data_IF_379506214210
#
_entry.id   IF_379506214210
#
_cell.length_a   1.000
_cell.length_b   1.000
_cell.length_c   1.000
_cell.angle_alpha   90.00
_cell.angle_beta   90.00
_cell.angle_gamma   90.00
#
_symmetry.space_group_name_H-M   'P 1'
#
loop_
_entity.id
_entity.type
_entity.pdbx_description
1 polymer ?
#
# COMPACT_ATOMS: atom_id res chain seq x y z
N UNK A 1 -11.68 6.09 14.99
CA UNK A 1 -11.69 6.74 13.64
C UNK A 1 -11.05 5.53 12.39
N UNK A 2 -9.76 5.94 12.87
CA UNK A 2 -8.92 4.73 11.65
C UNK A 2 -7.47 4.56 12.17
N UNK A 3 -7.24 3.41 11.95
CA UNK A 3 -5.96 2.58 12.18
C UNK A 3 -4.75 2.79 11.23
N UNK A 4 -3.78 2.68 11.52
CA UNK A 4 -2.66 2.84 10.88
C UNK A 4 -1.50 1.90 11.21
N UNK A 5 -1.51 1.04 10.16
CA UNK A 5 -0.38 -0.18 10.71
C UNK A 5 0.90 -0.05 9.05
N UNK A 6 2.01 0.49 10.29
CA UNK A 6 3.62 0.43 9.42
C UNK A 6 3.95 -1.11 9.45
N UNK A 7 4.57 -0.99 8.18
CA UNK A 7 4.85 -2.72 8.41
C UNK A 7 6.30 -2.22 7.12
N UNK A 8 7.43 -2.65 7.89
CA UNK A 8 8.80 -3.00 7.20
C UNK A 8 8.83 -3.71 6.29
N UNK A 9 8.51 -3.39 5.00
CA UNK A 9 8.52 -4.51 3.40
C UNK A 9 9.89 -4.65 3.07
N UNK A 10 10.79 -4.17 3.63
CA UNK A 10 12.71 -4.22 3.45
C UNK A 10 13.06 -5.52 3.34
N UNK A 11 12.64 -6.23 4.61
CA UNK A 11 12.77 -8.06 5.09
C UNK A 11 12.44 -8.53 3.79
N UNK A 12 11.52 -8.65 3.33
CA UNK A 12 10.05 -9.33 2.55
C UNK A 12 10.95 -9.28 1.02
N UNK A 13 11.98 -8.63 0.06
CA UNK A 13 12.59 -8.04 -0.69
C UNK A 13 13.26 -9.24 -1.27
N UNK A 14 13.60 -10.14 -1.20
CA UNK A 14 14.61 -11.42 -1.56
C UNK A 14 16.27 -10.81 -2.01
N UNK A 15 15.94 -10.29 -3.50
CA UNK A 15 17.10 -9.71 -4.08
C UNK A 15 17.65 -8.78 -3.50
N UNK A 16 17.22 -8.16 -2.86
CA UNK A 16 18.27 -7.02 -1.53
C UNK A 16 19.28 -7.86 -0.71
N UNK A 17 19.30 -9.39 -0.43
CA UNK A 17 19.79 -10.57 0.47
C UNK A 17 20.77 -11.55 -0.70
N UNK A 18 19.94 -11.64 -1.82
CA UNK A 18 20.44 -12.50 -2.78
C UNK A 18 21.57 -12.05 -3.87
N UNK A 19 21.27 -10.64 -4.49
CA UNK A 19 21.77 -10.03 -5.31
C UNK A 19 21.34 -8.52 -4.89
N UNK A 20 22.26 -7.93 -4.46
CA UNK A 20 22.69 -6.28 -4.12
C UNK A 20 22.76 -5.94 -4.68
N UNK A 21 23.43 -5.92 -6.24
CA UNK A 21 24.58 -5.25 -7.17
C UNK A 21 25.82 -4.83 -6.20
N UNK A 22 25.34 -3.62 -6.29
CA UNK A 22 26.31 -2.58 -5.48
C UNK A 22 26.38 -2.24 -4.33
N UNK A 23 25.08 -2.59 -3.75
CA UNK A 23 24.21 -1.95 -2.64
C UNK A 23 25.13 -2.84 -1.31
N UNK A 24 25.23 -2.00 -0.27
CA UNK A 24 25.74 -2.70 0.77
C UNK A 24 24.71 -2.30 2.23
N UNK A 25 23.81 -3.12 2.51
CA UNK A 25 22.96 -3.68 3.65
C UNK A 25 23.71 -3.77 4.57
N UNK A 26 23.10 -3.20 5.71
CA UNK A 26 23.10 -3.20 7.56
C UNK A 26 21.90 -4.29 7.82
N UNK A 27 21.62 -5.53 7.92
CA UNK A 27 21.23 -6.67 8.10
C UNK A 27 21.04 -7.07 9.89
N UNK A 28 21.86 -6.12 10.67
CA UNK A 28 22.30 -6.71 12.11
C UNK A 28 21.18 -6.72 12.74
N UNK A 29 19.97 -5.37 12.43
CA UNK A 29 18.87 -5.63 13.61
C UNK A 29 17.34 -6.59 13.23
N UNK A 30 17.75 -7.29 11.45
CA UNK A 30 16.50 -8.43 11.46
C UNK A 30 16.97 -9.62 10.94
N UNK A 31 18.56 -10.24 11.70
CA UNK A 31 18.61 -11.53 11.54
C UNK A 31 18.36 -11.93 12.92
N UNK A 32 17.82 -13.05 12.89
CA UNK A 32 17.72 -14.09 11.77
C UNK A 32 16.05 -14.10 10.82
N UNK A 33 16.53 -13.63 9.74
CA UNK A 33 15.58 -12.80 8.44
C UNK A 33 14.11 -13.62 8.91
N UNK A 34 14.21 -15.10 8.37
CA UNK A 34 12.54 -15.51 8.71
C UNK A 34 12.13 -14.70 9.91
N UNK A 35 12.83 -15.33 11.61
CA UNK A 35 11.94 -15.25 12.32
C UNK A 35 11.59 -13.42 12.25
N UNK A 36 12.57 -12.54 11.97
CA UNK A 36 12.20 -11.03 11.92
C UNK A 36 10.42 -11.09 10.95
N UNK A 37 10.86 -11.49 9.60
CA UNK A 37 9.10 -11.89 9.06
C UNK A 37 7.82 -12.72 9.39
N UNK A 38 8.77 -13.60 10.40
CA UNK A 38 7.32 -14.28 10.53
C UNK A 38 6.56 -13.78 11.54
N UNK A 39 7.35 -12.99 13.09
CA UNK A 39 7.30 -11.90 13.98
C UNK A 39 6.54 -10.61 13.00
N UNK A 40 6.88 -10.51 12.47
CA UNK A 40 6.26 -8.77 12.04
C UNK A 40 4.69 -9.38 11.42
N UNK A 41 4.82 -10.66 10.88
CA UNK A 41 3.77 -10.81 10.24
C UNK A 41 2.23 -11.13 11.46
N UNK A 42 2.77 -11.57 12.24
CA UNK A 42 2.28 -12.26 13.03
C UNK A 42 1.59 -11.00 14.12
N UNK A 43 2.17 -9.65 14.23
CA UNK A 43 2.43 -8.52 14.81
C UNK A 43 0.92 -7.69 14.27
N UNK A 44 1.38 -8.00 12.94
CA UNK A 44 0.51 -7.41 12.28
C UNK A 44 -0.87 -7.76 11.89
N UNK A 45 -0.99 -9.46 11.89
CA UNK A 45 -2.11 -10.08 11.88
C UNK A 45 -2.43 -9.88 13.23
N UNK A 46 -2.02 -9.80 14.19
CA UNK A 46 -2.73 -9.59 15.86
C UNK A 46 -3.39 -8.47 16.20
N UNK A 47 -2.47 -7.44 15.57
CA UNK A 47 -3.21 -5.91 15.33
C UNK A 47 -4.73 -5.81 14.57
N UNK A 48 -4.65 -6.57 13.03
CA UNK A 48 -5.25 -6.15 12.12
C UNK A 48 -6.78 -6.89 12.94
N UNK A 49 -6.71 -7.80 13.26
CA UNK A 49 -8.00 -8.56 14.30
C UNK A 49 -8.41 -7.93 15.62
N UNK A 50 -7.25 -7.30 16.11
CA UNK A 50 -7.85 -6.91 17.55
C UNK A 50 -8.44 -5.46 16.98
N UNK A 51 -8.03 -4.70 15.91
CA UNK A 51 -8.61 -3.41 15.76
C UNK A 51 -10.32 -3.18 15.40
N UNK A 52 -10.69 -2.66 15.90
CA UNK A 52 -12.03 -1.61 16.31
C UNK A 52 -12.49 -0.83 15.02
N UNK A 53 -11.19 -0.21 14.56
CA UNK A 53 -11.51 0.37 13.15
C UNK A 53 -12.43 0.97 12.65
N UNK A 54 -12.97 1.83 12.15
CA UNK A 54 -13.87 1.91 11.10
C UNK A 54 -12.82 1.95 9.90
N UNK A 55 -11.80 2.51 9.68
CA UNK A 55 -10.82 2.19 8.36
C UNK A 55 -9.30 1.69 8.77
N UNK A 56 -8.97 0.34 8.44
CA UNK A 56 -7.54 0.11 8.40
C UNK A 56 -6.86 -0.15 7.24
N UNK A 57 -5.54 0.77 7.38
CA UNK A 57 -4.56 1.23 6.78
C UNK A 57 -3.67 0.56 6.93
N UNK A 58 -2.60 0.18 5.93
CA UNK A 58 -1.77 -0.61 5.71
C UNK A 58 -0.47 0.29 5.41
N UNK A 59 0.35 0.57 5.63
CA UNK A 59 1.59 1.82 4.83
C UNK A 59 2.91 0.58 4.82
N UNK A 60 3.00 0.41 3.48
CA UNK A 60 5.11 -0.02 3.51
C UNK A 60 5.58 0.51 2.56
N UNK A 61 6.86 0.50 2.43
CA UNK A 61 8.02 1.32 1.54
C UNK A 61 7.23 0.51 0.10
N UNK A 62 7.26 -0.41 0.02
CA UNK A 62 7.08 -1.20 -1.60
C UNK A 62 5.71 -1.69 -2.10
N UNK A 63 5.57 -2.15 -3.19
CA UNK A 63 4.16 -2.21 -3.76
C UNK A 63 3.42 -3.29 -3.14
N UNK A 64 2.66 -3.77 -3.52
CA UNK A 64 2.07 -5.23 -3.58
C UNK A 64 1.67 -5.41 -4.67
N UNK A 65 0.86 -4.17 -5.23
CA UNK A 65 0.61 -4.05 -6.88
C UNK A 65 0.94 -2.92 -7.23
N UNK A 66 1.86 -2.61 -8.29
CA UNK A 66 2.21 -1.59 -9.24
C UNK A 66 2.57 -1.57 -10.65
N UNK A 67 1.97 -0.87 -11.85
CA UNK A 67 2.40 -0.71 -13.15
C UNK A 67 3.59 0.05 -13.39
N UNK A 68 4.27 0.45 -12.71
CA UNK A 68 5.42 1.31 -11.95
C UNK A 68 6.98 0.36 -13.21
N UNK A 69 8.08 1.06 -12.49
CA UNK A 69 9.20 0.19 -12.56
C UNK A 69 9.31 -0.92 -11.91
N UNK A 70 8.94 -0.76 -10.66
CA UNK A 70 9.37 -1.77 -9.69
C UNK A 70 8.30 -2.92 -10.04
N UNK A 71 7.20 -2.49 -10.12
CA UNK A 71 6.32 -3.21 -10.28
C UNK A 71 5.92 -4.24 -8.91
N UNK A 72 5.21 -5.46 -9.35
CA UNK A 72 4.70 -6.40 -8.11
C UNK A 72 5.84 -6.68 -7.48
N UNK A 73 5.97 -6.78 -5.96
CA UNK A 73 6.51 -7.52 -4.80
C UNK A 73 5.79 -8.68 -4.47
N UNK A 74 6.10 -9.20 -5.31
CA UNK A 74 5.81 -11.21 -5.37
C UNK A 74 6.18 -11.74 -3.79
N UNK A 75 6.67 -11.29 -3.22
CA UNK A 75 6.72 -11.67 -1.62
C UNK A 75 5.83 -11.35 -0.69
N UNK A 76 5.31 -9.84 -0.97
CA UNK A 76 4.30 -9.23 -0.11
C UNK A 76 2.93 -9.77 -0.50
N UNK A 77 2.92 -10.09 -1.96
CA UNK A 77 1.80 -10.98 -2.74
C UNK A 77 1.14 -12.05 -2.13
N UNK A 78 2.62 -12.95 -1.17
CA UNK A 78 2.47 -14.49 -1.10
C UNK A 78 2.17 -13.99 0.09
N UNK A 79 2.86 -13.32 1.28
CA UNK A 79 2.74 -13.55 2.89
C UNK A 79 1.88 -12.38 3.16
N UNK A 80 2.03 -11.04 3.04
CA UNK A 80 1.04 -9.96 3.38
C UNK A 80 0.15 -9.38 3.08
N UNK A 81 -0.83 -10.07 1.59
CA UNK A 81 -1.93 -9.73 0.97
C UNK A 81 -3.10 -10.05 1.81
N UNK A 82 -2.59 -11.82 1.54
CA UNK A 82 -3.50 -12.46 2.29
C UNK A 82 -4.25 -12.43 3.65
N UNK A 83 -3.40 -12.34 4.76
CA UNK A 83 -3.45 -11.46 5.96
C UNK A 83 -4.49 -10.46 6.13
N UNK A 84 -4.27 -9.35 4.73
CA UNK A 84 -4.83 -7.71 4.70
C UNK A 84 -6.51 -8.17 3.75
N UNK A 85 -6.19 -9.35 3.20
CA UNK A 85 -7.44 -9.58 3.04
C UNK A 85 -8.52 -10.15 4.01
N UNK A 86 -7.63 -10.97 4.39
CA UNK A 86 -8.49 -11.98 5.46
C UNK A 86 -8.70 -10.92 6.90
N UNK A 87 -8.55 -9.69 7.42
CA UNK A 87 -9.09 -8.98 8.03
C UNK A 87 -9.54 -7.23 7.43
N UNK A 88 -9.83 -7.81 6.55
CA UNK A 88 -10.48 -6.49 5.85
C UNK A 88 -10.49 -4.74 6.02
N UNK A 89 -8.66 -4.86 5.48
CA UNK A 89 -7.93 -3.81 5.45
C UNK A 89 -8.77 -3.00 4.49
N UNK A 90 -9.14 -1.91 4.24
CA UNK A 90 -9.34 -0.96 2.66
C UNK A 90 -8.16 -0.44 1.94
N UNK A 91 -7.19 -0.11 2.46
CA UNK A 91 -6.02 0.93 1.83
C UNK A 91 -4.87 0.06 2.09
N UNK A 92 -4.12 -0.54 1.30
CA UNK A 92 -2.67 -0.77 1.06
C UNK A 92 -1.73 0.76 0.67
N UNK A 93 -1.34 1.16 1.43
CA UNK A 93 -0.49 2.45 0.88
C UNK A 93 1.07 2.36 0.93
N UNK A 94 2.12 2.94 -0.15
CA UNK A 94 3.36 2.91 -0.69
C UNK A 94 3.71 3.62 -1.27
N UNK A 95 5.40 3.98 -1.71
CA UNK A 95 6.13 4.60 -2.26
C UNK A 95 6.78 3.68 -3.02
N UNK A 96 8.22 3.83 -2.82
CA UNK A 96 8.77 2.85 -3.92
C UNK A 96 8.93 3.39 -5.19
N UNK A 97 7.47 3.12 -5.74
CA UNK A 97 7.98 3.26 -7.62
C UNK A 97 7.66 4.69 -7.57
N UNK A 98 8.42 6.05 -7.99
CA UNK A 98 8.40 7.32 -8.39
C UNK A 98 7.36 7.59 -8.98
N UNK A 99 6.15 7.27 -8.47
CA UNK A 99 4.67 7.69 -9.69
C UNK A 99 3.83 8.12 -8.66
N UNK A 100 2.12 7.91 -9.04
CA UNK A 100 1.52 7.92 -8.08
C UNK A 100 0.12 6.98 -8.85
N UNK A 101 -0.23 6.40 -8.08
CA UNK A 101 -1.25 4.95 -8.83
C UNK A 101 -2.73 4.52 -7.78
N UNK A 102 -3.51 4.40 -8.06
CA UNK A 102 -4.44 3.71 -7.26
C UNK A 102 -4.78 2.26 -8.33
N UNK A 103 -5.21 1.21 -8.06
CA UNK A 103 -5.42 0.16 -8.34
C UNK A 103 -6.34 -0.55 -7.42
N UNK A 104 -7.38 -0.71 -7.64
CA UNK A 104 -8.52 -1.32 -6.95
C UNK A 104 -7.76 -3.15 -7.08
N UNK A 105 -8.04 -4.17 -6.08
CA UNK A 105 -8.47 -5.30 -5.99
C UNK A 105 -9.44 -5.78 -7.08
N UNK A 106 -9.02 -7.13 -7.62
CA UNK A 106 -10.41 -7.80 -8.25
C UNK A 106 -10.89 -9.05 -7.35
N UNK A 107 -10.45 -8.86 -6.45
CA UNK A 107 -10.97 -10.49 -5.38
C UNK A 107 -11.60 -9.81 -4.19
N UNK A 108 -10.80 -8.55 -4.22
CA UNK A 108 -11.47 -8.09 -2.57
C UNK A 108 -11.47 -6.61 -2.33
N UNK A 109 -12.09 -5.52 -1.42
CA UNK A 109 -12.52 -4.41 -1.65
C UNK A 109 -11.28 -3.85 -1.67
N UNK A 110 -9.86 -3.87 -1.25
CA UNK A 110 -8.70 -3.52 -0.85
C UNK A 110 -8.63 -2.53 -2.07
N UNK A 111 -7.96 -1.53 -1.77
CA UNK A 111 -7.42 -0.21 -2.55
C UNK A 111 -5.61 -0.19 -2.53
N UNK A 112 -5.31 -0.29 -3.17
CA UNK A 112 -3.76 -0.09 -3.43
C UNK A 112 -3.33 1.58 -4.17
N UNK A 113 -2.85 2.21 -3.02
CA UNK A 113 -2.34 3.33 -3.37
C UNK A 113 -0.76 4.10 -3.05
N UNK A 114 -0.27 3.90 -4.87
CA UNK A 114 0.70 4.08 -4.76
C UNK A 114 1.21 5.73 -4.51
N UNK A 115 2.16 6.68 -3.61
CA UNK A 115 2.58 8.06 -3.11
C UNK A 115 3.89 8.12 -3.48
N UNK A 116 5.08 7.25 -4.48
CA UNK A 116 6.02 7.37 -4.27
C UNK A 116 7.14 8.86 -5.16
N UNK A 117 5.96 9.89 -5.75
CA UNK A 117 6.12 10.50 -6.66
C UNK A 117 7.06 11.85 -5.94
N UNK A 118 7.71 12.51 -4.69
CA UNK A 118 7.44 13.05 -3.85
C UNK A 118 8.81 14.32 -4.10
N UNK A 119 9.64 13.12 -4.85
CA UNK A 119 10.61 13.75 -5.77
C UNK A 119 11.88 13.73 -6.59
N UNK A 120 11.84 12.12 -7.15
CA UNK A 120 11.67 11.58 -8.15
C UNK A 120 10.59 11.21 -8.88
N UNK A 121 10.69 11.23 -10.18
CA UNK A 121 9.24 10.77 -10.89
C UNK A 121 9.95 10.15 -12.38
N UNK A 122 9.69 8.75 -12.54
CA UNK A 122 9.80 7.84 -13.43
C UNK A 122 9.18 7.89 -14.80
N UNK A 123 8.98 9.26 -15.17
CA UNK A 123 8.62 9.71 -16.81
C UNK A 123 8.65 8.61 -17.83
N UNK A 124 7.39 8.12 -18.15
CA UNK A 124 7.69 7.22 -19.40
C UNK A 124 7.96 6.00 -18.86
N UNK A 125 7.93 5.79 -17.85
CA UNK A 125 8.84 4.30 -17.30
C UNK A 125 7.60 3.47 -16.71
N UNK A 126 7.06 3.00 -17.58
CA UNK A 126 5.82 1.88 -16.78
C UNK A 126 5.47 0.97 -17.95
N UNK A 127 6.00 -0.30 -17.02
CA UNK A 127 5.62 -2.08 -17.25
C UNK A 127 4.39 -2.25 -18.33
N UNK A 128 3.09 -2.00 -17.64
CA UNK A 128 1.48 -2.38 -18.34
C UNK A 128 1.16 -1.59 -17.74
N UNK A 129 0.10 -0.13 -18.49
CA UNK A 129 -1.20 0.01 -18.42
C UNK A 129 -2.16 -0.94 -18.45
N UNK A 130 -2.09 -1.51 -19.02
CA UNK A 130 -3.56 -2.30 -19.30
C UNK A 130 -4.00 -3.75 -18.22
N UNK A 131 -3.39 -2.75 -17.34
CA UNK A 131 -3.29 -3.93 -16.20
C UNK A 131 -5.38 -3.95 -15.34
N UNK A 132 -5.44 -4.70 -15.40
CA UNK A 132 -7.22 -4.99 -14.40
C UNK A 132 -6.88 -4.33 -13.58
N UNK A 133 -7.81 -3.23 -13.14
CA UNK A 133 -8.20 -2.93 -11.42
C UNK A 133 -7.50 -1.60 -11.58
N UNK A 134 -6.40 -0.80 -12.98
CA UNK A 134 -5.77 0.39 -12.77
C UNK A 134 -7.21 1.18 -12.58
N UNK A 135 -7.01 2.42 -11.63
CA UNK A 135 -7.88 3.34 -11.89
C UNK A 135 -7.35 5.23 -12.62
N UNK A 136 -6.28 4.92 -12.19
CA UNK A 136 -4.97 6.19 -12.44
C UNK A 136 -3.42 5.79 -12.21
N UNK A 137 -3.13 6.48 -13.16
CA UNK A 137 -1.27 6.33 -13.10
C UNK A 137 -1.01 7.78 -13.62
N UNK A 138 -0.02 8.21 -12.51
CA UNK A 138 0.73 9.56 -12.92
C UNK A 138 1.83 9.26 -12.90
N UNK A 139 2.95 9.80 -13.63
CA UNK A 139 4.65 9.95 -13.79
C UNK A 139 5.26 11.16 -13.81
N UNK A 140 4.37 11.44 -12.80
CA UNK A 140 4.72 12.83 -13.00
C UNK A 140 5.37 13.48 -11.30
N UNK A 141 6.19 14.57 -11.03
CA UNK A 141 5.86 14.36 -8.96
C UNK A 141 4.46 14.94 -8.98
N UNK A 142 4.45 14.56 -7.09
CA UNK A 142 3.07 14.75 -6.60
C UNK A 142 2.74 14.06 -5.41
N UNK A 143 1.77 14.00 -4.81
CA UNK A 143 1.18 13.89 -3.71
C UNK A 143 0.32 13.42 -3.44
N UNK A 144 -0.34 12.79 -2.52
CA UNK A 144 -2.14 11.68 -2.42
C UNK A 144 -2.28 12.73 -0.64
N UNK A 145 -3.18 13.27 -0.86
CA UNK A 145 -4.12 13.52 0.82
C UNK A 145 -4.80 12.47 1.36
N UNK A 146 -5.41 12.32 1.88
CA UNK A 146 -6.38 11.28 2.55
C UNK A 146 -7.51 11.84 3.51
N UNK A 147 -8.93 12.01 3.62
CA UNK A 147 -9.52 12.14 4.65
C UNK A 147 -10.53 11.59 4.93
N UNK A 148 -10.62 11.45 6.26
CA UNK A 148 -11.51 10.09 6.65
C UNK A 148 -12.72 10.99 7.48
N UNK A 149 -13.99 10.57 7.46
CA UNK A 149 -14.99 10.16 8.19
C UNK A 149 -15.76 9.10 8.75
N UNK A 150 -16.47 8.72 9.72
CA UNK A 150 -16.78 7.69 9.86
C UNK A 150 -17.48 6.68 8.91
N UNK A 151 -17.84 7.07 8.12
CA UNK A 151 -18.18 6.88 6.52
C UNK A 151 -18.19 6.93 5.18
N UNK A 152 -17.43 7.96 5.19
CA UNK A 152 -16.54 8.63 3.97
C UNK A 152 -14.89 8.33 4.29
N UNK A 153 -14.55 8.16 3.14
CA UNK A 153 -12.82 8.27 2.43
C UNK A 153 -12.39 9.06 1.65
N UNK A 154 -11.90 10.20 1.33
CA UNK A 154 -11.74 10.83 0.30
C UNK A 154 -10.38 10.87 -0.13
N UNK A 155 -9.96 10.12 -1.60
CA UNK A 155 -8.73 9.93 -1.56
C UNK A 155 -8.34 10.98 -2.78
N UNK A 156 -7.25 12.17 -2.79
CA UNK A 156 -6.80 13.07 -3.60
C UNK A 156 -5.73 12.92 -4.00
N UNK A 157 -5.31 13.12 -5.25
CA UNK A 157 -3.69 12.90 -5.87
C UNK A 157 -3.48 14.27 -6.84
N UNK A 158 -2.25 14.92 -6.08
CA UNK A 158 -2.40 16.41 -6.94
C UNK A 158 -0.67 16.72 -7.47
N UNK A 159 -0.75 17.03 -8.19
CA UNK A 159 0.68 17.25 -8.89
C UNK A 159 1.78 18.31 -8.10
N UNK A 160 2.89 18.62 -7.93
CA UNK A 160 3.91 19.66 -7.72
C UNK A 160 2.81 21.04 -7.25
N UNK A 161 1.72 21.06 -8.51
CA UNK A 161 1.08 22.76 -8.44
C UNK A 161 0.17 22.52 -7.47
N UNK A 162 0.05 21.69 -7.08
CA UNK A 162 -1.44 21.50 -6.09
C UNK A 162 -2.96 20.99 -6.83
N UNK A 163 -2.63 20.94 -8.04
CA UNK A 163 -3.58 20.69 -9.50
C UNK A 163 -3.80 19.37 -8.99
N UNK A 164 -5.33 18.76 -8.93
CA UNK A 164 -6.00 17.76 -8.65
C UNK A 164 -5.91 17.30 -10.09
N UNK A 165 -5.06 15.70 -9.84
CA UNK A 165 -4.72 14.81 -10.95
C UNK A 165 -5.89 13.42 -10.75
N UNK A 166 -6.61 13.16 -9.72
CA UNK A 166 -7.13 12.07 -9.30
C UNK A 166 -8.17 12.69 -8.24
N UNK A 167 -9.44 12.27 -8.07
CA UNK A 167 -10.42 11.61 -6.65
C UNK A 167 -11.03 10.49 -6.55
N UNK A 168 -11.14 10.26 -5.54
CA UNK A 168 -11.58 8.98 -5.10
C UNK A 168 -12.79 8.75 -3.62
N UNK A 169 -13.48 8.67 -3.73
CA UNK A 169 -14.02 8.50 -2.56
C UNK A 169 -14.82 7.18 -2.41
N UNK A 170 -14.48 6.68 -0.81
CA UNK A 170 -14.72 5.17 -0.62
C UNK A 170 -16.10 5.35 0.16
N UNK A 171 -16.92 4.72 0.23
CA UNK A 171 -18.07 5.06 1.49
C UNK A 171 -18.36 3.69 1.85
N UNK A 172 -18.50 3.69 3.57
CA UNK A 172 -19.26 2.62 4.09
C UNK A 172 -19.99 2.55 4.73
N UNK A 173 -21.34 2.06 4.54
CA UNK A 173 -22.66 2.00 5.45
C UNK A 173 -22.68 0.95 6.31
N UNK A 174 -22.86 2.14 7.24
CA UNK A 174 -23.25 1.35 9.30
C UNK A 174 -24.86 1.23 8.79
N UNK A 175 -25.55 -0.03 8.94
CA UNK A 175 -26.49 -0.70 9.45
C UNK A 175 -26.51 -0.01 11.04
N UNK A 176 -27.66 0.65 11.04
CA UNK A 176 -28.28 1.08 12.34
C UNK A 176 -28.69 -0.28 13.04
N UNK A 177 -27.81 -0.84 13.87
CA UNK A 177 -27.92 -1.54 15.08
C UNK A 177 -28.60 -0.70 16.09
N UNK A 178 -30.21 -0.37 15.58
CA UNK A 178 -31.24 -0.66 16.41
C UNK A 178 -32.18 -0.97 15.93
N UNK A 179 -32.79 -2.08 16.59
CA UNK A 179 -33.35 -3.73 15.98
C UNK A 179 -33.33 -4.19 17.90
N UNK A 180 -34.48 -3.45 18.36
CA UNK A 180 -35.20 -4.35 19.48
C UNK A 180 -34.73 -5.11 20.20
#
# INVERSE_FOLDING_TARGET
LAEIIFVDTTPFVKSYFQDPEDHIYDWRGINPRKHYIANLLKDVEYALRESNAKWKIVVGHHAIKSVGHHGDTKELATHLLPILKANNVDFYMNGHDHCLEHISDTESPIQFLTSGAGSKAWRGDVKQLNREGLKFFYDGQGFMSVQLTQSNAEIVFYDVDGKILHRWNAFKQFGDHSSI
#
